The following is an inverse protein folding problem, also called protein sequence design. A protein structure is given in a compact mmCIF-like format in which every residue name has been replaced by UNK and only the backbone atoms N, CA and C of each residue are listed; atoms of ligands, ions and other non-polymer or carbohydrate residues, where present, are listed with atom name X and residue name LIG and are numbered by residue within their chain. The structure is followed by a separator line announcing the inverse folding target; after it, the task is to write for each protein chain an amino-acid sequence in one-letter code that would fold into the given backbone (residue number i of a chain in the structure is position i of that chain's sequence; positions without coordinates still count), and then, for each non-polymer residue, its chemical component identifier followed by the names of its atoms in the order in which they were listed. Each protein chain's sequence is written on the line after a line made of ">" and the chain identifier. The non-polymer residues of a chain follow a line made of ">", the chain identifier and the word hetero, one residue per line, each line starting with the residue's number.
data_IF_551057925380
#
_entry.id   IF_551057925380
#
_cell.length_a   1.000
_cell.length_b   1.000
_cell.length_c   1.000
_cell.angle_alpha   90.00
_cell.angle_beta   90.00
_cell.angle_gamma   90.00
#
_symmetry.space_group_name_H-M   'P 1'
#
loop_
_entity.id
_entity.type
_entity.pdbx_description
1 polymer ?
#
# COMPACT_ATOMS: atom_id res chain seq x y z
N UNK A 1 6.18 -3.63 -28.41
CA UNK A 1 5.14 -2.87 -27.99
C UNK A 1 5.63 -1.82 -26.43
N UNK A 2 5.69 -1.02 -26.15
CA UNK A 2 6.01 -0.17 -24.64
C UNK A 2 4.27 -0.77 -23.84
N UNK A 3 5.33 -1.05 -23.05
CA UNK A 3 3.88 -1.32 -21.88
C UNK A 3 4.28 -0.35 -20.89
N UNK A 4 2.52 0.12 -20.48
CA UNK A 4 2.48 0.65 -19.39
C UNK A 4 2.69 0.22 -18.27
N UNK A 5 3.16 1.29 -17.07
CA UNK A 5 3.72 0.93 -15.90
C UNK A 5 3.00 -0.13 -15.16
N UNK A 6 1.62 -0.02 -15.45
CA UNK A 6 0.48 -0.73 -14.68
C UNK A 6 1.03 -2.32 -15.56
N UNK A 7 1.03 -2.81 -17.22
CA UNK A 7 1.48 -3.64 -17.61
C UNK A 7 2.53 -4.03 -17.03
N UNK A 8 4.06 -3.18 -16.84
CA UNK A 8 4.85 -4.05 -16.34
C UNK A 8 5.33 -4.63 -15.02
N UNK A 9 4.76 -3.96 -14.05
CA UNK A 9 4.49 -4.50 -12.68
C UNK A 9 3.15 -5.78 -12.69
N UNK A 10 2.10 -5.87 -13.54
CA UNK A 10 1.75 -7.34 -13.65
C UNK A 10 2.11 -8.21 -14.58
N UNK A 11 2.65 -7.96 -15.14
CA UNK A 11 3.70 -9.32 -15.73
C UNK A 11 4.79 -9.95 -15.15
N UNK A 12 5.48 -9.13 -14.49
CA UNK A 12 6.35 -9.00 -13.50
C UNK A 12 6.33 -10.18 -12.07
N UNK A 13 4.84 -9.49 -11.65
CA UNK A 13 4.37 -10.63 -10.67
C UNK A 13 3.36 -11.74 -10.67
N UNK A 14 3.19 -11.78 -12.07
CA UNK A 14 1.83 -12.61 -12.99
C UNK A 14 2.60 -14.16 -12.13
N UNK A 15 1.94 -15.03 -11.84
CA UNK A 15 2.78 -16.63 -11.32
C UNK A 15 1.77 -17.33 -12.56
N UNK A 16 0.38 -17.17 -12.63
CA UNK A 16 -0.52 -17.81 -13.53
C UNK A 16 -1.41 -17.28 -13.77
N UNK A 17 -1.86 -17.29 -15.30
CA UNK A 17 -3.41 -17.53 -15.37
C UNK A 17 -4.19 -18.31 -15.23
N UNK A 18 -5.33 -18.24 -15.32
CA UNK A 18 -6.23 -19.36 -15.34
C UNK A 18 -7.25 -19.34 -16.74
N UNK A 19 -8.21 -20.57 -16.78
CA UNK A 19 -8.56 -20.76 -18.23
C UNK A 19 -10.26 -19.10 -18.00
N UNK A 20 -9.73 -18.75 -16.47
CA UNK A 20 -10.89 -17.64 -16.41
C UNK A 20 -10.65 -16.41 -16.85
N UNK A 21 -10.88 -15.44 -16.31
CA UNK A 21 -10.82 -13.98 -16.68
C UNK A 21 -9.88 -13.01 -15.33
N UNK A 22 -9.49 -14.39 -14.10
CA UNK A 22 -8.55 -14.07 -13.08
C UNK A 22 -7.47 -14.57 -13.26
N UNK A 23 -6.29 -14.35 -12.35
CA UNK A 23 -4.88 -14.53 -12.41
C UNK A 23 -4.58 -14.44 -11.14
N UNK A 24 -3.29 -15.47 -10.91
CA UNK A 24 -2.77 -15.60 -9.48
C UNK A 24 -2.01 -14.72 -9.57
N UNK A 25 -1.14 -13.81 -8.51
CA UNK A 25 -0.59 -12.87 -8.63
C UNK A 25 0.73 -12.98 -7.29
N UNK A 26 1.92 -12.58 -7.25
CA UNK A 26 2.61 -13.10 -6.40
C UNK A 26 2.48 -11.54 -5.54
N UNK A 27 2.58 -11.36 -4.20
CA UNK A 27 2.54 -10.50 -3.57
C UNK A 27 3.77 -10.16 -2.29
N UNK A 28 4.29 -9.04 -2.47
CA UNK A 28 6.09 -8.81 -1.79
C UNK A 28 5.61 -7.92 -0.42
N UNK A 29 4.46 -7.64 -0.37
CA UNK A 29 4.58 -7.16 0.81
C UNK A 29 2.91 -6.91 1.10
N UNK A 30 2.77 -7.16 2.41
CA UNK A 30 1.44 -7.36 2.83
C UNK A 30 1.87 -6.64 4.67
N UNK A 31 0.76 -5.50 4.44
CA UNK A 31 0.47 -4.39 5.79
C UNK A 31 -0.55 -5.50 6.57
N UNK A 32 -0.83 -4.93 7.69
CA UNK A 32 -1.79 -5.67 8.59
C UNK A 32 -1.45 -4.43 9.90
N UNK A 33 -2.99 -4.63 10.37
CA UNK A 33 -3.97 -3.93 11.31
C UNK A 33 -4.77 -4.47 11.76
N UNK A 34 -4.86 -3.73 13.07
CA UNK A 34 -5.87 -4.38 13.98
C UNK A 34 -7.51 -5.04 13.75
N UNK A 35 -8.22 -4.28 12.87
CA UNK A 35 -9.21 -4.44 12.36
C UNK A 35 -10.05 -5.26 11.64
N UNK A 36 -8.60 -5.42 10.64
CA UNK A 36 -9.19 -6.68 9.20
C UNK A 36 -8.70 -7.79 9.56
N UNK A 37 -7.12 -8.03 10.85
CA UNK A 37 -6.10 -8.83 10.70
C UNK A 37 -6.72 -9.77 11.40
N UNK A 38 -7.15 -10.33 12.41
CA UNK A 38 -7.82 -11.06 13.85
C UNK A 38 -8.29 -12.24 12.93
N UNK A 39 -9.24 -11.85 12.24
CA UNK A 39 -9.83 -13.28 11.64
C UNK A 39 -9.46 -13.80 10.38
N UNK A 40 -8.52 -13.66 10.11
CA UNK A 40 -7.60 -14.01 8.76
C UNK A 40 -6.76 -14.67 9.65
N UNK A 41 -6.29 -14.17 11.19
CA UNK A 41 -5.19 -15.46 12.02
C UNK A 41 -5.92 -16.55 12.45
N UNK A 42 -6.99 -16.08 12.94
CA UNK A 42 -8.03 -17.39 13.23
C UNK A 42 -8.19 -18.49 12.21
N UNK A 43 -8.70 -18.09 11.28
CA UNK A 43 -8.42 -18.89 9.73
C UNK A 43 -7.57 -19.85 10.04
N UNK A 44 -6.40 -19.18 9.61
CA UNK A 44 -4.95 -19.89 9.72
C UNK A 44 -4.78 -21.25 10.67
N UNK A 45 -5.01 -20.54 12.42
CA UNK A 45 -4.90 -21.55 13.75
C UNK A 45 -5.96 -22.54 13.28
N UNK A 46 -7.23 -22.26 12.37
CA UNK A 46 -8.32 -23.76 12.20
C UNK A 46 -7.88 -24.52 11.49
N UNK A 47 -7.12 -23.75 10.61
CA UNK A 47 -6.74 -24.59 9.40
C UNK A 47 -5.10 -25.55 9.74
N UNK A 48 -4.47 -24.77 10.73
CA UNK A 48 -3.16 -25.13 11.60
C UNK A 48 -2.37 -24.81 10.40
N UNK A 49 -2.07 -24.16 9.45
CA UNK A 49 -1.45 -23.38 8.73
C UNK A 49 -0.56 -22.13 9.40
N UNK A 50 0.77 -21.92 8.87
CA UNK A 50 1.50 -20.72 9.19
C UNK A 50 1.78 -19.59 7.96
N UNK A 51 2.09 -18.53 8.30
CA UNK A 51 2.41 -17.88 6.98
C UNK A 51 3.71 -18.04 6.13
N UNK A 52 3.42 -17.64 4.98
CA UNK A 52 4.51 -18.38 3.93
C UNK A 52 5.82 -17.59 4.56
N UNK A 53 5.07 -16.40 4.34
CA UNK A 53 6.84 -15.89 4.08
C UNK A 53 7.05 -14.71 5.60
N UNK A 54 7.42 -15.10 6.79
CA UNK A 54 7.39 -13.72 7.72
C UNK A 54 7.69 -12.46 7.64
N UNK A 55 9.21 -12.16 6.71
CA UNK A 55 9.81 -11.08 6.26
C UNK A 55 8.58 -10.12 5.27
N UNK A 56 7.77 -10.57 4.32
CA UNK A 56 6.94 -9.72 3.82
C UNK A 56 5.98 -9.32 4.60
N UNK A 57 5.72 -9.73 5.84
CA UNK A 57 4.51 -9.26 6.47
C UNK A 57 4.97 -8.20 7.87
N UNK A 58 4.10 -6.73 7.77
CA UNK A 58 4.59 -6.11 9.04
C UNK A 58 3.00 -5.58 9.58
N UNK A 59 2.75 -5.25 10.92
CA UNK A 59 1.87 -4.64 11.54
C UNK A 59 2.27 -3.75 12.02
N UNK A 60 1.00 -2.94 12.12
CA UNK A 60 0.61 -1.73 12.81
C UNK A 60 -0.57 -1.64 13.56
N UNK A 61 -0.74 -1.28 15.02
CA UNK A 61 -2.24 -0.85 15.25
C UNK A 61 -2.00 0.60 14.64
N UNK A 62 -3.31 1.48 14.46
CA UNK A 62 -3.81 2.35 13.53
C UNK A 62 -5.13 3.10 13.50
N UNK A 63 -5.90 2.30 13.32
CA UNK A 63 -7.39 2.89 13.27
C UNK A 63 -7.93 2.93 15.15
N UNK A 64 -8.33 2.84 15.98
CA UNK A 64 -8.39 2.21 17.17
C UNK A 64 -7.43 2.51 17.96
N UNK A 65 -6.42 3.69 17.78
CA UNK A 65 -5.43 4.68 18.50
C UNK A 65 -5.68 5.65 18.88
N UNK A 66 -5.80 5.79 20.58
CA UNK A 66 -6.36 7.14 20.92
C UNK A 66 -5.72 8.30 20.37
N UNK A 67 -6.32 9.69 19.72
CA UNK A 67 -5.38 10.65 19.61
C UNK A 67 -4.64 11.39 20.27
N UNK A 68 -5.35 11.42 22.15
CA UNK A 68 -4.85 11.68 22.91
C UNK A 68 -4.23 10.43 23.86
N UNK A 69 -2.24 10.77 23.54
CA UNK A 69 -1.57 9.65 23.75
C UNK A 69 -0.69 10.41 25.05
N UNK A 70 -1.22 11.17 25.70
CA UNK A 70 -0.28 11.87 27.01
C UNK A 70 1.19 11.65 27.31
N UNK A 71 1.32 11.19 28.64
CA UNK A 71 2.84 10.83 28.68
C UNK A 71 3.31 9.49 28.59
N UNK A 72 2.62 8.36 28.51
CA UNK A 72 2.24 7.13 28.73
C UNK A 72 1.93 6.11 28.19
N UNK A 73 1.94 6.45 26.80
CA UNK A 73 0.94 5.88 25.82
C UNK A 73 1.20 4.44 25.62
N UNK A 74 -0.22 3.22 26.07
CA UNK A 74 0.57 1.74 26.00
C UNK A 74 -2.00 1.24 25.77
N UNK A 75 -1.50 0.38 25.74
CA UNK A 75 -2.69 -0.53 25.05
C UNK A 75 -3.99 0.12 26.47
N UNK A 76 -3.32 0.14 27.92
CA UNK A 76 -4.17 0.03 28.71
C UNK A 76 -5.01 2.06 28.79
N UNK A 77 -4.64 2.83 27.98
CA UNK A 77 -5.18 3.75 27.76
C UNK A 77 -6.24 4.00 26.72
N UNK A 78 -6.21 3.23 25.97
CA UNK A 78 -7.43 2.80 25.46
C UNK A 78 -9.23 2.14 25.74
N UNK A 79 -9.79 3.32 25.96
CA UNK A 79 -11.03 3.02 27.44
C UNK A 79 -12.14 2.24 26.62
N UNK A 80 -12.53 2.40 24.91
CA UNK A 80 -13.18 1.54 24.01
C UNK A 80 -12.87 0.02 24.22
N UNK A 81 -13.34 -0.84 24.89
CA UNK A 81 -13.12 -1.93 25.50
C UNK A 81 -13.22 -2.88 23.50
N UNK A 82 -13.83 -2.64 22.76
CA UNK A 82 -14.17 -2.93 21.44
C UNK A 82 -12.47 -3.01 20.58
N UNK A 83 -12.13 -1.47 20.66
CA UNK A 83 -10.74 -0.84 20.79
C UNK A 83 -9.67 -1.27 20.83
N UNK A 84 -9.70 -1.57 22.31
CA UNK A 84 -8.74 -2.52 23.01
C UNK A 84 -8.80 -3.59 22.32
N UNK A 85 -9.67 -4.42 22.21
CA UNK A 85 -9.75 -6.17 22.41
C UNK A 85 -8.76 -6.24 20.74
N UNK A 86 -9.61 -5.34 19.77
CA UNK A 86 -8.41 -5.41 18.30
C UNK A 86 -7.06 -5.42 18.54
N UNK A 87 -7.06 -4.49 19.11
CA UNK A 87 -5.17 -3.87 19.23
C UNK A 87 -4.29 -5.07 20.30
N UNK A 88 -5.30 -5.39 21.37
CA UNK A 88 -4.49 -6.68 22.01
C UNK A 88 -4.63 -7.90 21.44
N UNK A 89 -5.13 -8.13 20.75
CA UNK A 89 -5.72 -9.37 19.50
C UNK A 89 -4.75 -9.56 18.33
N UNK A 90 -4.40 -8.47 18.06
CA UNK A 90 -3.53 -8.04 16.74
C UNK A 90 -1.30 -8.47 17.29
N UNK A 91 -1.51 -7.92 19.06
CA UNK A 91 -0.04 -8.17 19.33
C UNK A 91 -0.24 -9.51 19.15
N UNK A 92 -1.26 -10.21 20.23
CA UNK A 92 -0.79 -11.84 20.29
C UNK A 92 -0.81 -12.51 19.21
N UNK A 93 -1.89 -11.87 17.73
CA UNK A 93 -1.51 -13.12 16.63
C UNK A 93 -0.01 -12.47 16.02
N UNK A 94 0.76 -11.36 16.50
CA UNK A 94 1.71 -10.90 15.37
C UNK A 94 2.92 -11.81 16.50
N UNK A 95 2.90 -12.25 17.75
CA UNK A 95 3.64 -12.71 18.49
C UNK A 95 3.57 -14.51 18.27
N UNK A 96 2.09 -15.02 18.31
CA UNK A 96 2.01 -16.16 17.92
C UNK A 96 2.49 -16.71 16.57
N UNK A 97 2.26 -16.00 15.66
CA UNK A 97 2.96 -16.38 13.99
C UNK A 97 4.09 -15.77 13.92
N UNK A 98 4.77 -14.67 14.89
CA UNK A 98 6.22 -14.69 14.75
C UNK A 98 6.13 -13.17 13.55
N UNK A 99 5.14 -12.29 13.71
CA UNK A 99 5.20 -11.62 12.58
C UNK A 99 5.63 -9.88 13.66
N UNK A 100 6.50 -9.14 12.61
CA UNK A 100 6.91 -7.83 12.72
C UNK A 100 5.87 -6.86 13.07
N UNK A 101 5.78 -6.21 13.86
CA UNK A 101 4.87 -5.81 14.32
C UNK A 101 5.36 -3.94 15.39
N UNK A 102 5.11 -3.31 14.53
CA UNK A 102 5.34 -1.86 15.45
C UNK A 102 4.09 -1.48 16.20
N UNK A 103 4.65 -1.84 17.75
CA UNK A 103 2.63 -2.23 18.55
C UNK A 103 3.10 -0.50 18.65
N UNK A 104 1.50 -0.63 19.60
CA UNK A 104 0.88 0.97 20.13
C UNK A 104 1.84 1.97 21.24
N UNK A 105 2.85 1.18 21.91
CA UNK A 105 4.20 2.07 22.69
C UNK A 105 5.20 2.19 21.56
N UNK A 106 5.58 1.60 20.30
CA UNK A 106 6.67 2.07 19.31
C UNK A 106 6.45 3.53 18.76
N UNK A 107 8.02 4.26 19.49
CA UNK A 107 8.01 4.98 18.48
C UNK A 107 7.91 5.55 17.03
N UNK A 108 7.84 4.24 16.08
CA UNK A 108 7.87 4.34 14.90
C UNK A 108 6.41 3.83 14.48
N UNK A 109 5.01 3.52 15.62
CA UNK A 109 3.80 3.30 15.46
C UNK A 109 3.58 4.49 14.16
N UNK A 110 2.50 4.17 13.39
CA UNK A 110 1.79 5.47 12.63
C UNK A 110 1.04 4.64 12.10
N UNK A 111 0.09 5.69 11.30
CA UNK A 111 -0.85 5.29 9.69
C UNK A 111 0.29 4.20 9.24
N UNK A 112 -0.36 3.23 8.92
CA UNK A 112 -0.06 1.82 8.33
C UNK A 112 0.73 2.21 6.32
N UNK A 113 0.02 3.22 5.92
CA UNK A 113 0.17 3.91 4.56
C UNK A 113 1.29 4.98 4.51
N UNK A 114 1.33 5.73 5.76
CA UNK A 114 2.65 6.84 6.16
C UNK A 114 3.57 6.22 6.78
N UNK A 115 3.41 5.08 7.71
CA UNK A 115 4.45 4.22 8.47
C UNK A 115 5.41 3.25 7.13
N UNK A 116 4.48 2.84 6.78
CA UNK A 116 5.16 1.71 5.56
C UNK A 116 6.46 2.51 4.79
N UNK A 117 6.05 3.69 4.23
CA UNK A 117 7.24 4.27 2.94
C UNK A 117 8.45 4.83 4.21
N UNK A 118 7.74 5.67 5.48
CA UNK A 118 8.81 6.39 6.04
C UNK A 118 9.99 5.14 6.80
N UNK A 119 9.71 4.48 7.13
CA UNK A 119 10.30 3.03 7.32
C UNK A 119 11.12 2.05 6.26
N UNK A 120 11.15 1.98 5.11
CA UNK A 120 11.57 2.25 3.70
C UNK A 120 10.56 0.43 3.65
N UNK A 121 9.39 0.36 4.13
CA UNK A 121 8.92 -0.78 3.60
C UNK A 121 7.81 -1.10 2.34
N UNK A 122 7.77 -0.01 1.83
CA UNK A 122 7.20 0.50 0.59
C UNK A 122 8.45 0.43 -0.24
N UNK A 123 8.74 -0.27 -1.61
CA UNK A 123 9.91 -0.47 -2.86
C UNK A 123 9.79 0.12 -4.13
N UNK A 124 9.99 0.96 -4.81
CA UNK A 124 9.63 0.74 -6.29
C UNK A 124 9.43 -0.93 -6.68
N UNK A 125 8.26 -0.85 -7.59
CA UNK A 125 8.26 -2.20 -8.58
C UNK A 125 7.68 -2.97 -7.16
N UNK A 126 6.99 -3.00 -6.01
CA UNK A 126 6.92 -4.15 -5.18
C UNK A 126 4.99 -4.44 -5.68
N UNK A 127 4.12 -5.27 -5.49
CA UNK A 127 3.06 -5.76 -4.93
C UNK A 127 2.40 -5.55 -3.63
N UNK A 128 1.72 -4.65 -3.41
CA UNK A 128 1.54 -4.49 -2.01
C UNK A 128 -0.25 -4.28 -1.41
N UNK A 129 -0.23 -5.06 -0.74
CA UNK A 129 -1.48 -5.58 -0.40
C UNK A 129 -2.05 -5.25 1.23
N UNK A 130 -3.11 -4.91 1.28
CA UNK A 130 -3.16 -4.41 3.51
C UNK A 130 -5.00 -4.25 3.19
N UNK A 131 -5.38 -5.16 4.32
CA UNK A 131 -7.46 -4.92 4.68
C UNK A 131 -7.75 -3.75 4.58
N UNK A 132 -7.25 -2.51 4.01
CA UNK A 132 -7.73 -1.03 4.14
C UNK A 132 -7.69 -0.54 2.86
N UNK A 133 -8.62 0.16 2.73
CA UNK A 133 -8.60 1.01 1.34
C UNK A 133 -7.77 1.56 0.26
N UNK A 134 -7.23 2.08 1.00
CA UNK A 134 -6.36 3.09 0.93
C UNK A 134 -4.97 2.89 0.74
N UNK A 135 -4.56 1.53 0.63
CA UNK A 135 -3.51 0.73 0.21
C UNK A 135 -2.92 1.28 -1.50
N UNK A 136 -3.31 1.75 -2.32
CA UNK A 136 -3.53 2.53 -2.95
C UNK A 136 -2.37 3.46 -3.36
N UNK A 137 -2.24 3.98 -2.14
CA UNK A 137 -1.26 5.30 -1.84
C UNK A 137 0.39 4.86 -1.90
N UNK A 138 0.51 3.56 -1.65
CA UNK A 138 2.27 3.15 -2.48
C UNK A 138 2.29 2.88 -3.48
N UNK A 139 0.86 3.53 -4.80
CA UNK A 139 1.62 3.46 -6.34
C UNK A 139 1.94 5.01 -6.42
N UNK A 140 2.26 5.38 -5.33
CA UNK A 140 3.10 6.59 -5.73
C UNK A 140 4.60 6.56 -5.99
N UNK A 141 4.73 5.17 -5.52
CA UNK A 141 5.95 4.80 -5.59
C UNK A 141 6.40 3.91 -6.69
N UNK A 142 5.70 3.82 -7.49
CA UNK A 142 5.48 3.28 -9.10
C UNK A 142 5.35 1.63 -8.86
N UNK A 143 4.62 0.76 -7.48
CA UNK A 143 4.18 -0.18 -6.80
C UNK A 143 2.43 -0.51 -7.55
N UNK A 144 2.18 -2.09 -7.68
CA UNK A 144 0.88 -1.98 -7.70
C UNK A 144 0.81 -2.68 -6.05
N UNK A 145 -0.19 -1.01 -5.93
CA UNK A 145 -1.34 -1.67 -4.10
C UNK A 145 -1.97 -1.57 -4.20
N UNK A 146 -2.69 -2.58 -3.57
CA UNK A 146 -4.35 -2.68 -3.88
C UNK A 146 -4.90 -2.90 -2.14
N UNK A 147 -6.27 -2.77 -1.41
CA UNK A 147 -6.67 -2.63 -0.80
C UNK A 147 -7.57 -4.47 -1.11
N UNK A 148 -7.55 -5.14 0.34
CA UNK A 148 -7.61 -6.48 0.32
C UNK A 148 -9.13 -6.81 1.15
N UNK A 149 -9.40 -7.81 1.18
CA UNK A 149 -10.69 -8.39 2.16
C UNK A 149 -10.20 -9.00 2.95
N UNK A 150 -10.73 -9.34 4.09
CA UNK A 150 -9.98 -10.68 5.11
C UNK A 150 -10.31 -11.87 5.05
N UNK A 151 -10.82 -12.40 3.93
CA UNK A 151 -10.62 -13.64 3.43
C UNK A 151 -9.24 -13.65 2.61
N UNK A 152 -9.03 -12.32 1.94
CA UNK A 152 -7.83 -12.04 1.03
C UNK A 152 -6.64 -11.91 1.66
N UNK A 153 -6.29 -11.41 3.19
CA UNK A 153 -5.57 -11.37 4.04
C UNK A 153 -5.53 -12.71 4.74
N UNK A 154 -6.23 -13.77 4.84
CA UNK A 154 -5.61 -15.12 5.16
C UNK A 154 -5.25 -15.86 4.06
N UNK A 155 -5.71 -15.39 2.35
CA UNK A 155 -4.99 -16.13 1.48
C UNK A 155 -3.45 -15.76 1.18
N UNK A 156 -3.08 -14.36 1.59
CA UNK A 156 -2.01 -14.07 1.34
C UNK A 156 -1.02 -14.61 2.34
N UNK A 157 -1.05 -14.46 3.78
CA UNK A 157 -0.99 -15.05 4.82
C UNK A 157 -0.26 -16.17 4.57
N UNK A 158 -1.24 -16.90 3.95
CA UNK A 158 -1.05 -18.95 3.71
C UNK A 158 -0.24 -18.67 2.22
N UNK A 159 -0.49 -17.93 1.47
CA UNK A 159 0.49 -17.99 -0.05
C UNK A 159 1.30 -17.47 -0.60
N UNK A 160 1.60 -16.09 0.35
CA UNK A 160 1.66 -15.37 -1.04
C UNK A 160 1.58 -14.13 -2.21
N UNK A 161 0.69 -14.87 -2.52
CA UNK A 161 -0.18 -14.59 -3.70
C UNK A 161 -1.76 -14.46 -3.22
N UNK A 162 -2.33 -13.71 -4.59
CA UNK A 162 -3.54 -13.16 -4.50
C UNK A 162 -4.73 -13.37 -5.52
N UNK A 163 -5.82 -14.02 -5.99
CA UNK A 163 -6.34 -14.31 -7.44
C UNK A 163 -7.22 -12.92 -7.30
N UNK A 164 -6.47 -12.44 -8.94
CA UNK A 164 -7.50 -10.84 -8.97
C UNK A 164 -7.59 -10.91 -10.11
N UNK A 165 -8.70 -10.09 -10.87
CA UNK A 165 -8.59 -10.18 -12.52
C UNK A 165 -8.35 -8.52 -12.82
N UNK A 166 -7.79 -9.01 -13.88
CA UNK A 166 -6.82 -7.85 -14.37
C UNK A 166 -7.27 -6.54 -15.07
N UNK A 167 -6.86 -5.29 -14.58
CA UNK A 167 -7.54 -4.07 -14.85
C UNK A 167 -7.47 -3.46 -15.78
N UNK A 168 -8.20 -2.57 -16.81
CA UNK A 168 -7.82 -1.75 -17.23
C UNK A 168 -6.92 -0.41 -17.91
N UNK A 169 -6.29 -0.23 -17.67
CA UNK A 169 -5.35 0.89 -18.02
C UNK A 169 -5.87 2.37 -18.02
N UNK A 170 -6.09 3.01 -17.19
CA UNK A 170 -6.83 4.57 -17.54
C UNK A 170 -5.51 5.37 -16.97
N UNK A 171 -5.43 6.60 -17.97
CA UNK A 171 -4.44 7.49 -17.81
C UNK A 171 -4.94 8.81 -17.72
N UNK A 172 -4.72 9.76 -16.52
CA UNK A 172 -4.94 11.09 -15.76
C UNK A 172 -3.91 11.73 -15.49
N UNK A 173 -3.64 12.77 -17.00
CA UNK A 173 -2.64 13.63 -17.04
C UNK A 173 -2.85 15.23 -16.55
N UNK A 174 -1.77 15.65 -15.60
CA UNK A 174 -1.92 16.60 -15.18
C UNK A 174 -1.02 17.64 -15.28
N UNK A 175 -1.14 18.25 -16.28
CA UNK A 175 -0.61 19.36 -16.89
C UNK A 175 -0.34 20.75 -16.04
N UNK A 176 0.60 21.42 -16.16
CA UNK A 176 0.93 23.31 -15.68
C UNK A 176 1.21 23.00 -14.24
N UNK A 177 1.24 24.37 -13.54
CA UNK A 177 1.91 23.79 -11.90
C UNK A 177 0.22 24.87 -11.54
N UNK A 178 0.07 24.26 -9.94
CA UNK A 178 -0.87 24.71 -9.33
C UNK A 178 -0.81 25.97 -8.69
N UNK A 179 -2.10 26.79 -8.98
CA UNK A 179 -1.92 28.45 -8.32
C UNK A 179 -1.55 28.18 -6.77
N UNK A 180 -0.77 29.25 -6.74
CA UNK A 180 -0.74 29.99 -4.75
C UNK A 180 -1.72 29.39 -3.99
N UNK A 181 -2.08 28.53 -3.17
CA UNK A 181 -2.87 28.17 -2.07
C UNK A 181 -3.64 26.78 -2.42
N UNK A 182 -3.16 26.25 -3.55
CA UNK A 182 -4.09 24.91 -4.42
C UNK A 182 -2.89 24.02 -3.86
N UNK A 183 -2.98 22.85 -3.43
CA UNK A 183 -1.81 21.28 -3.18
C UNK A 183 -2.68 20.44 -3.91
N UNK A 184 -1.94 19.18 -4.00
CA UNK A 184 -2.37 18.06 -4.54
C UNK A 184 -3.52 17.28 -4.05
N UNK A 185 -4.53 17.60 -3.41
CA UNK A 185 -5.85 17.62 -2.08
C UNK A 185 -6.79 18.06 -3.11
N UNK A 186 -6.49 19.43 -3.28
CA UNK A 186 -6.81 20.10 -4.31
C UNK A 186 -7.48 19.52 -5.67
N UNK A 187 -6.47 19.26 -6.33
CA UNK A 187 -5.95 18.55 -7.23
C UNK A 187 -6.71 17.17 -7.49
N UNK A 188 -6.64 16.48 -6.88
CA UNK A 188 -7.60 14.81 -6.86
C UNK A 188 -8.70 15.28 -6.56
N UNK A 189 -9.52 16.09 -5.89
CA UNK A 189 -10.70 16.38 -5.42
C UNK A 189 -11.71 16.80 -6.67
N UNK A 190 -10.53 17.55 -7.57
CA UNK A 190 -11.03 18.24 -8.83
C UNK A 190 -11.22 17.03 -9.80
N UNK A 191 -10.56 16.40 -9.98
CA UNK A 191 -10.28 14.94 -10.75
C UNK A 191 -11.99 14.15 -10.18
N UNK A 192 -11.90 14.20 -8.89
CA UNK A 192 -13.37 12.88 -8.22
C UNK A 192 -13.95 13.55 -8.77
N UNK A 193 -14.36 14.94 -8.60
CA UNK A 193 -15.14 15.70 -9.31
C UNK A 193 -15.63 15.74 -10.66
N UNK A 194 -14.92 15.94 -11.41
CA UNK A 194 -15.00 15.34 -13.05
C UNK A 194 -15.76 13.91 -12.99
N UNK A 195 -14.96 13.25 -12.74
CA UNK A 195 -15.14 11.32 -13.17
C UNK A 195 -16.08 11.19 -12.55
N UNK A 196 -16.29 11.35 -11.34
CA UNK A 196 -17.40 11.00 -9.99
C UNK A 196 -16.92 10.12 -9.16
N UNK A 197 -17.57 9.39 -8.29
CA UNK A 197 -16.99 8.14 -7.40
C UNK A 197 -16.94 6.85 -7.77
N UNK A 198 -17.32 7.15 -9.10
CA UNK A 198 -17.44 5.46 -9.63
C UNK A 198 -16.21 5.66 -11.13
N UNK A 199 -15.83 7.08 -11.61
CA UNK A 199 -15.18 7.44 -12.77
C UNK A 199 -14.05 6.19 -13.32
N UNK A 200 -13.19 5.40 -12.02
CA UNK A 200 -11.80 4.86 -12.60
C UNK A 200 -12.86 3.28 -11.97
N UNK A 201 -13.84 2.77 -12.51
CA UNK A 201 -14.26 1.65 -11.50
C UNK A 201 -13.54 0.38 -12.96
N UNK A 202 -13.04 -0.07 -12.45
CA UNK A 202 -12.04 -0.83 -13.28
C UNK A 202 -11.01 -0.88 -13.75
N UNK A 203 -10.65 -0.33 -13.20
CA UNK A 203 -9.22 0.67 -13.84
C UNK A 203 -8.33 0.73 -13.28
N UNK A 204 -6.65 0.80 -13.65
CA UNK A 204 -5.61 1.14 -13.17
C UNK A 204 -5.13 2.57 -13.22
N UNK A 205 -5.45 3.32 -12.55
CA UNK A 205 -4.92 4.78 -13.16
C UNK A 205 -3.57 5.08 -12.81
N UNK A 206 -3.13 5.47 -13.81
CA UNK A 206 -2.16 6.25 -14.00
C UNK A 206 -1.97 8.23 -13.65
N UNK A 207 -1.73 8.19 -12.88
CA UNK A 207 -0.92 9.42 -12.76
C UNK A 207 -0.32 10.39 -13.47
N UNK A 208 -0.07 11.19 -14.60
CA UNK A 208 1.31 11.51 -15.51
C UNK A 208 1.16 12.87 -15.27
N UNK A 209 2.30 13.75 -15.75
CA UNK A 209 1.92 15.50 -16.34
C UNK A 209 3.04 15.82 -15.58
N UNK A 210 3.69 16.95 -15.86
CA UNK A 210 4.43 17.79 -15.47
C UNK A 210 4.30 18.14 -14.18
N UNK A 211 2.74 18.29 -13.72
CA UNK A 211 2.70 18.67 -12.08
C UNK A 211 3.17 17.15 -11.64
N UNK A 212 2.92 16.06 -11.65
CA UNK A 212 3.26 15.16 -11.20
C UNK A 212 5.05 14.42 -11.26
N UNK A 213 5.39 15.04 -12.05
CA UNK A 213 6.89 15.04 -12.01
C UNK A 213 7.79 16.14 -11.44
N UNK A 214 7.04 17.23 -10.74
CA UNK A 214 7.26 18.00 -10.26
C UNK A 214 7.17 17.88 -8.76
N UNK A 215 6.22 17.65 -8.28
CA UNK A 215 5.12 16.92 -6.83
C UNK A 215 6.29 16.27 -6.19
N UNK A 216 6.30 16.45 -4.99
CA UNK A 216 7.11 15.87 -3.28
C UNK A 216 6.30 14.06 -3.95
N UNK A 217 7.18 13.24 -2.75
CA UNK A 217 6.07 11.88 -2.70
C UNK A 217 4.85 12.27 -1.97
N UNK A 218 5.10 13.14 -1.10
CA UNK A 218 4.06 13.16 0.15
C UNK A 218 2.88 13.69 -1.01
N UNK A 219 2.94 14.81 -2.01
CA UNK A 219 2.00 14.92 -2.85
C UNK A 219 1.46 13.86 -3.61
N UNK A 220 2.43 13.46 -4.71
CA UNK A 220 2.17 11.98 -4.99
C UNK A 220 1.33 11.09 -4.27
N UNK A 221 1.46 10.69 -3.17
CA UNK A 221 0.85 10.06 -2.21
C UNK A 221 -0.40 9.89 -1.88
N UNK A 222 -0.50 11.43 -2.03
CA UNK A 222 -2.03 12.36 -1.62
C UNK A 222 -2.57 12.26 -2.84
N UNK A 223 -2.43 11.99 -3.77
CA UNK A 223 -2.90 11.55 -5.21
C UNK A 223 -3.34 10.50 -5.61
N UNK A 224 -2.45 9.26 -5.13
CA UNK A 224 -3.17 7.63 -5.43
C UNK A 224 -3.75 7.18 -3.90
N UNK A 225 -3.38 8.29 -3.07
CA UNK A 225 -4.47 7.74 -1.73
C UNK A 225 -5.64 7.38 -2.29
N UNK A 226 -6.18 8.86 -2.72
CA UNK A 226 -7.46 9.17 -2.95
C UNK A 226 -8.09 8.82 -4.51
N UNK A 227 -7.19 7.69 -5.39
CA UNK A 227 -7.94 7.07 -6.40
C UNK A 227 -9.05 5.98 -5.82
N UNK A 228 -9.00 5.37 -4.63
CA UNK A 228 -10.17 4.43 -4.08
C UNK A 228 -11.31 5.66 -4.17
N UNK A 229 -11.51 6.89 -4.04
CA UNK A 229 -12.41 7.83 -3.43
C UNK A 229 -13.02 8.36 -5.07
N UNK A 230 -12.16 7.86 -6.34
CA UNK A 230 -12.45 7.92 -7.91
C UNK A 230 -13.25 6.41 -8.38
N UNK A 231 -13.46 5.62 -7.69
CA UNK A 231 -13.20 4.27 -7.98
C UNK A 231 -12.40 3.31 -8.39
N UNK A 232 -11.39 3.46 -8.30
CA UNK A 232 -9.89 3.33 -8.51
C UNK A 232 -8.97 2.26 -7.48
N UNK A 233 -8.84 1.00 -8.00
CA UNK A 233 -8.32 0.11 -6.68
C UNK A 233 -6.93 0.46 -6.97
N UNK A 234 -6.14 1.02 -8.07
CA UNK A 234 -5.13 1.13 -8.33
C UNK A 234 -4.91 2.74 -9.10
N UNK A 235 -3.98 3.24 -8.06
CA UNK A 235 -3.51 4.89 -8.38
C UNK A 235 -1.97 4.82 -8.61
N UNK A 236 -1.49 5.09 -9.34
CA UNK A 236 0.32 4.63 -9.54
C UNK A 236 0.83 5.91 -10.43
N UNK A 237 1.95 6.46 -10.19
CA UNK A 237 2.87 7.41 -10.61
C UNK A 237 4.27 6.36 -11.05
N UNK A 238 4.88 7.37 -12.18
CA UNK A 238 6.23 6.70 -12.79
C UNK A 238 7.03 6.54 -11.50
N UNK A 239 8.38 5.87 -11.77
CA UNK A 239 9.79 6.47 -11.18
C UNK A 239 10.76 7.46 -11.52
N UNK A 240 11.01 8.60 -11.01
CA UNK A 240 11.81 9.66 -11.00
C UNK A 240 12.68 9.41 -9.77
N UNK A 241 13.87 10.76 -10.12
CA UNK A 241 15.20 11.07 -8.86
C UNK A 241 13.86 11.01 -7.93
N UNK A 242 13.02 12.09 -7.42
CA UNK A 242 12.49 12.58 -6.62
C UNK A 242 11.86 11.24 -5.69
N UNK A 243 11.67 10.17 -6.32
CA UNK A 243 11.02 8.74 -5.82
C UNK A 243 12.38 8.16 -5.30
N UNK A 244 13.55 8.38 -5.97
CA UNK A 244 14.87 7.47 -5.56
C UNK A 244 15.64 7.82 -4.44
N UNK A 245 15.43 9.39 -4.60
CA UNK A 245 15.84 10.58 -3.50
C UNK A 245 14.94 9.83 -1.66
N UNK A 246 13.79 9.69 -2.05
CA UNK A 246 12.92 9.25 -0.64
C UNK A 246 13.53 8.31 -0.18
N UNK A 247 13.55 6.94 -1.29
CA UNK A 247 13.94 6.12 -0.91
C UNK A 247 15.68 5.69 -0.52
N UNK A 248 16.01 6.34 -0.99
CA UNK A 248 17.64 6.31 -0.76
C UNK A 248 17.50 6.65 0.90
N UNK A 249 16.58 8.22 1.44
CA UNK A 249 16.90 8.29 2.48
C UNK A 249 15.91 7.68 3.77
N UNK A 250 14.94 7.22 3.41
CA UNK A 250 14.64 6.02 4.40
C UNK A 250 14.44 4.20 4.32
N UNK A 251 15.32 4.20 3.22
CA UNK A 251 15.38 2.49 3.15
C UNK A 251 16.55 2.34 4.29
N UNK A 252 16.69 0.75 4.74
CA UNK A 252 17.48 0.42 5.21
C UNK A 252 18.93 -0.53 3.85
N UNK A 253 18.07 -0.27 2.60
CA UNK A 253 19.28 -0.85 2.04
C UNK A 253 20.70 -0.22 1.76
N UNK A 254 21.92 -1.02 1.89
CA UNK A 254 23.01 -1.11 1.02
C UNK A 254 23.10 -0.04 0.15
N UNK A 255 23.95 0.91 -0.16
CA UNK A 255 23.86 1.63 -1.30
C UNK A 255 24.60 1.13 -2.88
N UNK A 256 24.99 0.02 -2.61
CA UNK A 256 25.10 -1.46 -3.64
C UNK A 256 24.10 -1.76 -3.79
N UNK A 257 23.21 -2.31 -3.16
CA UNK A 257 21.90 -2.48 -3.56
C UNK A 257 20.74 -1.64 -3.91
N UNK A 258 20.98 -0.72 -2.94
CA UNK A 258 20.00 0.73 -3.74
C UNK A 258 20.56 1.25 -5.31
N UNK A 259 22.08 1.23 -5.35
CA UNK A 259 22.46 1.36 -7.01
C UNK A 259 21.80 0.48 -7.84
N UNK A 260 21.96 -0.51 -7.65
CA UNK A 260 21.46 -2.26 -8.79
C UNK A 260 20.24 -1.77 -8.95
N UNK A 261 19.23 -1.63 -7.58
CA UNK A 261 17.99 -1.47 -7.94
C UNK A 261 17.46 -0.53 -8.41
N UNK A 262 17.88 0.83 -8.04
CA UNK A 262 17.37 2.16 -9.07
C UNK A 262 17.74 1.94 -10.17
N UNK A 263 18.78 1.19 -11.00
CA UNK A 263 18.61 1.05 -12.76
C UNK A 263 17.56 0.46 -13.30
N UNK A 264 17.24 -0.61 -11.84
CA UNK A 264 15.50 -1.36 -12.50
C UNK A 264 14.48 -0.18 -12.48
N UNK A 265 14.28 0.54 -10.95
CA UNK A 265 13.35 1.00 -10.60
C UNK A 265 12.94 2.70 -11.96
N UNK A 266 14.18 2.74 -12.28
CA UNK A 266 13.72 3.85 -13.16
C UNK A 266 13.28 3.66 -14.38
N UNK A 267 13.35 2.31 -14.65
CA UNK A 267 12.09 1.75 -15.78
C UNK A 267 10.89 1.93 -15.63
N UNK A 268 10.35 1.92 -14.50
CA UNK A 268 9.01 1.96 -13.29
C UNK A 268 8.56 2.99 -13.94
N UNK A 269 8.02 3.11 -15.27
CA UNK A 269 7.37 4.23 -15.88
C UNK A 269 7.06 4.28 -17.26
N UNK A 270 5.95 4.73 -17.95
CA UNK A 270 5.44 4.29 -19.08
C UNK A 270 6.12 4.94 -20.61
#
# INVERSE_FOLDING_TARGET
>A
MSFTLYDKLWNEHLVETDDTSESLIYIDRHYLHEVTSPQAFEGLRHKKIKPWRLDANVATPDHNVPTDRGNGFDVSSIQDDVAKIQVVELDKNCQSFGIHQFDITSNKQGIVHVMGPELGYTLPGMTIVCGDSHTSTHGAFGCLAMGIGTSEVEHVLATQCLKITKLKNMQVNFDGMPQKGVGSKDIILHLIKLIGTAGGTGHAIEFSGSYISSASMESRMTICNMAIEAGAKVGLTGVDSTTLDYVKNHSNLSDEMFNKASEYWQTLKS
#
